data_IF_493963650288
#
_entry.id   IF_493963650288
#
_cell.length_a   1.000
_cell.length_b   1.000
_cell.length_c   1.000
_cell.angle_alpha   90.00
_cell.angle_beta   90.00
_cell.angle_gamma   90.00
#
_symmetry.space_group_name_H-M   'P 1'
#
loop_
_entity.id
_entity.type
_entity.pdbx_description
1 polymer ?
#
# COMPACT_ATOMS: atom_id res chain seq x y z
N UNK A 1 24.46 6.69 9.07
CA UNK A 1 23.53 6.53 10.05
C UNK A 1 22.05 6.83 9.02
N UNK A 2 21.28 5.86 7.80
CA UNK A 2 20.99 6.34 7.05
C UNK A 2 19.27 6.33 7.42
N UNK A 3 18.65 7.55 6.97
CA UNK A 3 17.55 7.99 7.63
C UNK A 3 16.91 8.65 6.20
N UNK A 4 15.76 8.74 6.43
CA UNK A 4 14.72 9.47 5.43
C UNK A 4 14.60 11.17 5.38
N UNK A 5 14.28 11.81 4.58
CA UNK A 5 14.28 13.13 4.89
C UNK A 5 13.97 13.22 5.64
N UNK A 6 13.99 14.71 6.30
CA UNK A 6 13.27 15.24 7.71
C UNK A 6 11.64 15.84 7.06
N UNK A 7 11.68 16.12 6.15
CA UNK A 7 10.43 16.69 5.34
C UNK A 7 9.26 14.95 5.54
N UNK A 8 10.02 14.10 5.12
CA UNK A 8 9.22 12.71 5.48
C UNK A 8 8.69 12.56 7.09
N UNK A 9 9.62 12.29 7.71
CA UNK A 9 10.05 11.90 8.87
C UNK A 9 8.93 12.94 10.03
N UNK A 10 8.44 13.70 9.67
CA UNK A 10 7.73 14.92 10.35
C UNK A 10 5.97 14.23 9.98
N UNK A 11 5.85 14.07 9.26
CA UNK A 11 4.46 13.71 8.68
C UNK A 11 3.55 12.69 9.74
N UNK A 12 2.26 13.27 9.70
CA UNK A 12 1.64 12.43 10.59
C UNK A 12 1.31 11.19 9.01
N UNK A 13 1.16 10.58 9.28
CA UNK A 13 0.76 8.85 7.98
C UNK A 13 -0.20 8.64 8.49
N UNK A 14 -1.25 8.43 7.83
CA UNK A 14 -2.16 7.27 7.81
C UNK A 14 -2.06 6.26 7.08
N UNK A 15 -1.97 5.03 6.92
CA UNK A 15 -1.79 3.65 6.68
C UNK A 15 -3.17 3.18 6.32
N UNK A 16 -3.33 2.79 4.94
CA UNK A 16 -4.90 2.04 4.61
C UNK A 16 -4.54 1.05 4.36
N UNK A 17 -5.28 -0.45 5.05
CA UNK A 17 -4.28 -1.74 4.71
C UNK A 17 -3.13 -1.67 5.04
N UNK A 18 -3.31 -2.62 6.07
CA UNK A 18 -2.03 -3.53 6.64
C UNK A 18 -1.68 -5.03 6.70
N UNK A 19 -1.85 -5.03 5.12
CA UNK A 19 -1.60 -6.80 4.47
C UNK A 19 -0.10 -6.45 4.20
N UNK A 20 -0.12 -7.46 3.19
CA UNK A 20 1.67 -7.82 2.98
C UNK A 20 2.30 -6.67 2.57
N UNK A 21 1.80 -5.55 1.52
CA UNK A 21 2.38 -4.38 0.98
C UNK A 21 2.75 -3.01 2.14
N UNK A 22 1.49 -2.92 2.66
CA UNK A 22 0.91 -2.20 3.94
C UNK A 22 2.21 -1.77 4.71
N UNK A 23 2.01 -3.21 5.51
CA UNK A 23 2.84 -3.62 6.78
C UNK A 23 4.23 -3.55 6.70
N UNK A 24 4.81 -3.85 4.48
CA UNK A 24 6.48 -3.85 4.74
C UNK A 24 6.48 -2.36 4.69
N UNK A 25 5.67 -1.57 3.80
CA UNK A 25 6.24 0.42 4.11
C UNK A 25 6.18 0.54 5.25
N UNK A 26 5.39 0.03 6.70
CA UNK A 26 5.33 0.89 7.67
C UNK A 26 6.80 0.21 8.30
N UNK A 27 6.80 -0.98 8.18
CA UNK A 27 8.25 -1.71 8.75
C UNK A 27 9.44 -0.26 8.12
N UNK A 28 9.48 -0.37 6.69
CA UNK A 28 10.73 0.06 6.08
C UNK A 28 10.53 1.95 7.02
N UNK A 29 8.86 2.27 7.03
CA UNK A 29 8.88 3.79 7.29
C UNK A 29 9.81 3.51 9.13
N UNK A 30 9.03 2.93 9.81
CA UNK A 30 9.64 3.05 11.16
C UNK A 30 10.97 2.79 11.46
N UNK A 31 11.57 1.73 10.57
CA UNK A 31 12.88 1.34 10.66
C UNK A 31 13.96 2.72 10.02
N UNK A 32 13.36 3.63 9.30
CA UNK A 32 14.29 4.89 8.61
C UNK A 32 13.75 6.12 9.34
N UNK A 33 12.79 5.68 10.54
CA UNK A 33 13.04 6.72 11.56
C UNK A 33 11.51 7.70 11.59
N UNK A 34 10.47 7.40 10.74
CA UNK A 34 8.99 7.93 10.72
C UNK A 34 8.29 7.58 12.09
N UNK A 35 7.80 8.24 13.15
CA UNK A 35 7.59 7.69 14.34
C UNK A 35 6.14 7.95 14.16
N UNK A 36 5.64 8.77 13.60
CA UNK A 36 4.10 9.11 13.78
C UNK A 36 3.28 8.46 12.53
N UNK A 37 3.16 7.21 12.56
CA UNK A 37 2.10 5.92 12.10
C UNK A 37 0.30 5.95 12.29
N UNK A 38 -0.62 6.06 11.92
CA UNK A 38 -1.82 5.55 12.20
C UNK A 38 -2.40 4.29 10.75
N UNK A 39 -2.87 3.23 11.47
CA UNK A 39 -2.78 1.89 10.69
C UNK A 39 -4.45 2.07 10.90
N UNK A 40 -5.32 1.36 9.63
CA UNK A 40 -6.20 1.50 9.43
C UNK A 40 -6.68 0.07 8.13
N UNK A 41 -7.38 -0.96 9.35
CA UNK A 41 -7.48 -2.49 8.68
C UNK A 41 -8.57 -3.00 9.48
N UNK A 42 -9.28 -3.99 9.10
CA UNK A 42 -10.10 -4.70 9.91
C UNK A 42 -10.30 -6.39 9.66
N UNK A 43 -8.96 -6.52 9.05
CA UNK A 43 -9.16 -8.15 8.63
C UNK A 43 -8.29 -8.83 9.84
N UNK A 44 -8.64 -10.25 9.81
CA UNK A 44 -7.48 -11.34 10.68
C UNK A 44 -6.93 -11.70 10.20
N UNK A 45 -5.25 -11.71 11.02
CA UNK A 45 -4.48 -12.49 10.13
C UNK A 45 -4.37 -13.79 10.13
N UNK A 46 -3.98 -14.67 8.93
CA UNK A 46 -4.76 -15.97 8.66
C UNK A 46 -3.49 -16.70 8.29
N UNK A 47 -3.30 -18.18 8.27
CA UNK A 47 -2.05 -18.91 7.95
C UNK A 47 -1.51 -18.78 6.46
N UNK A 48 -2.94 -18.35 5.23
CA UNK A 48 -2.42 -17.97 4.06
C UNK A 48 -1.55 -16.55 4.26
N UNK A 49 -1.47 -15.61 5.34
CA UNK A 49 -0.79 -14.51 5.11
C UNK A 49 0.59 -14.85 5.22
N UNK A 50 0.95 -16.08 5.81
CA UNK A 50 2.33 -16.00 6.77
C UNK A 50 3.66 -16.15 5.73
N UNK A 51 3.31 -16.40 4.42
CA UNK A 51 4.45 -16.68 3.27
C UNK A 51 4.86 -15.32 2.73
N UNK A 52 3.92 -14.32 2.90
CA UNK A 52 4.58 -12.69 2.36
C UNK A 52 4.65 -11.38 3.23
N UNK A 53 3.80 -11.78 4.70
CA UNK A 53 3.83 -10.73 5.83
C UNK A 53 5.06 -10.93 6.22
N UNK A 54 4.85 -9.31 7.23
CA UNK A 54 5.76 -9.34 8.37
C UNK A 54 5.60 -10.03 9.55
N UNK A 55 4.10 -10.54 9.89
CA UNK A 55 4.23 -11.06 11.06
C UNK A 55 4.55 -12.22 10.92
N UNK A 56 3.93 -13.21 12.58
CA UNK A 56 4.19 -14.82 12.27
C UNK A 56 3.31 -15.58 13.12
N UNK A 57 3.60 -16.91 13.23
CA UNK A 57 2.73 -17.50 13.76
C UNK A 57 2.19 -17.54 14.79
N UNK A 58 2.50 -16.59 15.76
CA UNK A 58 1.99 -16.02 16.97
C UNK A 58 1.10 -15.22 17.18
N UNK A 59 0.91 -14.91 15.91
CA UNK A 59 -0.57 -13.57 15.53
C UNK A 59 -1.65 -14.01 14.68
N UNK A 60 -1.29 -15.30 14.04
CA UNK A 60 -2.73 -16.02 13.58
C UNK A 60 -3.90 -15.75 14.35
N UNK A 61 -5.12 -15.45 13.89
CA UNK A 61 -5.91 -14.92 14.24
C UNK A 61 -6.56 -13.31 15.53
N UNK A 62 -5.45 -13.02 15.22
CA UNK A 62 -5.31 -11.84 15.52
C UNK A 62 -5.91 -10.78 14.83
N UNK A 63 -5.96 -9.65 15.00
CA UNK A 63 -6.52 -8.20 14.26
C UNK A 63 -5.18 -7.92 13.74
N UNK A 64 -5.34 -7.62 12.29
CA UNK A 64 -3.87 -7.18 11.70
C UNK A 64 -3.27 -5.86 11.80
N UNK A 65 -4.17 -4.83 12.34
CA UNK A 65 -3.81 -3.44 12.54
C UNK A 65 -3.26 -3.78 13.92
N UNK A 66 -3.31 -4.25 14.69
CA UNK A 66 -3.55 -4.03 16.19
C UNK A 66 -1.74 -5.17 16.56
N UNK A 67 -1.65 -6.40 15.70
CA UNK A 67 -0.65 -7.43 15.79
C UNK A 67 1.02 -6.11 15.08
N UNK A 68 -0.01 -5.35 13.41
CA UNK A 68 1.45 -4.88 12.85
C UNK A 68 1.45 -3.65 13.84
N UNK A 69 0.72 -2.72 14.29
CA UNK A 69 0.95 -1.96 15.53
C UNK A 69 1.88 -1.94 16.13
N UNK A 70 1.41 -3.43 17.53
CA UNK A 70 2.42 -3.83 18.18
C UNK A 70 4.03 -4.27 17.78
N UNK A 71 4.19 -4.83 16.67
CA UNK A 71 5.41 -5.37 16.19
C UNK A 71 6.17 -4.01 15.74
N UNK A 72 5.36 -3.35 15.04
CA UNK A 72 6.48 -1.76 14.68
C UNK A 72 6.76 -1.08 15.82
N UNK A 73 5.93 -0.64 16.46
CA UNK A 73 6.43 -0.63 18.04
C UNK A 73 7.36 -0.45 18.85
N UNK A 74 7.63 -1.72 18.42
CA UNK A 74 8.76 -3.40 18.81
C UNK A 74 9.84 -2.32 18.51
N UNK A 75 10.41 -2.20 17.04
CA UNK A 75 11.14 -2.18 15.99
C UNK A 75 12.09 -0.85 16.29
N UNK A 76 11.38 0.68 17.24
CA UNK A 76 12.20 1.85 17.28
C UNK A 76 11.63 2.57 18.83
N UNK A 77 11.78 2.87 19.54
CA UNK A 77 11.93 3.21 20.79
C UNK A 77 11.32 4.62 20.74
N UNK A 78 11.61 5.28 19.59
CA UNK A 78 10.63 6.15 19.45
C UNK A 78 9.49 6.09 18.34
N UNK A 79 9.15 4.88 18.16
CA UNK A 79 7.64 4.75 17.02
C UNK A 79 6.96 4.89 17.91
N UNK A 80 5.53 5.87 17.65
CA UNK A 80 4.21 5.87 17.80
C UNK A 80 2.86 5.75 16.73
N UNK A 81 3.20 4.28 16.71
CA UNK A 81 1.96 4.00 16.02
C UNK A 81 0.74 3.37 16.59
N UNK A 82 0.08 3.85 15.95
CA UNK A 82 -1.03 3.92 16.05
C UNK A 82 -2.45 3.08 15.76
N UNK A 83 -3.69 2.57 15.99
CA UNK A 83 -4.94 1.69 15.25
C UNK A 83 -5.51 2.74 15.35
N UNK A 84 -6.83 2.50 14.48
CA UNK A 84 -7.99 3.03 14.53
C UNK A 84 -8.58 1.72 14.05
N UNK A 85 -9.78 0.94 15.01
CA UNK A 85 -10.40 -0.06 15.11
C UNK A 85 -11.42 0.48 13.98
N UNK A 86 -11.54 0.96 12.75
CA UNK A 86 -12.53 1.55 11.71
C UNK A 86 -11.77 1.42 9.92
N UNK A 87 -12.65 0.50 9.44
CA UNK A 87 -12.17 0.77 8.21
C UNK A 87 -12.95 1.76 7.11
N UNK A 88 -12.44 2.00 6.28
CA UNK A 88 -13.21 2.91 4.91
C UNK A 88 -13.58 1.85 4.94
N UNK A 89 -15.15 1.51 5.26
CA UNK A 89 -15.84 0.58 4.89
C UNK A 89 -16.81 0.44 3.95
N UNK A 90 -17.01 -0.65 3.04
CA UNK A 90 -18.61 -0.97 2.42
C UNK A 90 -19.53 -0.59 2.25
N UNK A 91 -19.79 0.35 3.21
CA UNK A 91 -21.11 1.04 3.65
C UNK A 91 -21.39 1.82 2.54
N UNK A 92 -23.08 1.48 1.94
CA UNK A 92 -23.55 1.89 0.61
C UNK A 92 -23.37 3.70 0.74
N UNK A 93 -22.86 4.11 2.04
CA UNK A 93 -23.13 5.34 2.63
C UNK A 93 -21.86 5.92 2.00
N UNK A 94 -20.54 5.75 1.78
CA UNK A 94 -19.65 5.82 0.99
C UNK A 94 -18.75 6.81 1.65
N UNK A 95 -18.83 6.59 3.27
CA UNK A 95 -18.33 7.42 4.16
C UNK A 95 -17.54 6.99 4.94
N UNK A 96 -16.27 7.39 5.55
CA UNK A 96 -15.85 7.11 6.89
C UNK A 96 -15.84 8.14 7.71
N UNK A 97 -15.45 6.67 9.40
CA UNK A 97 -15.85 8.10 10.34
C UNK A 97 -14.12 8.62 10.68
N UNK A 98 -13.09 7.90 10.27
CA UNK A 98 -11.48 8.38 9.97
C UNK A 98 -11.67 9.92 9.58
N UNK A 99 -11.29 11.00 10.51
CA UNK A 99 -10.75 12.31 10.00
C UNK A 99 -9.70 12.47 9.49
N UNK A 100 -9.73 12.00 7.70
CA UNK A 100 -8.66 12.11 6.76
C UNK A 100 -7.56 13.73 7.43
N UNK A 101 -8.72 15.16 7.28
CA UNK A 101 -8.00 15.90 7.36
C UNK A 101 -6.89 15.67 8.25
N UNK A 102 -6.96 15.41 9.91
CA UNK A 102 -5.53 15.00 10.75
C UNK A 102 -4.06 14.75 9.93
N UNK A 103 -4.40 13.75 8.96
CA UNK A 103 -3.26 13.09 8.61
C UNK A 103 -2.33 13.94 6.88
N UNK A 104 -1.28 14.12 7.01
CA UNK A 104 -0.23 14.71 5.88
C UNK A 104 0.04 14.09 5.09
N UNK A 105 -0.21 12.92 4.96
CA UNK A 105 0.09 11.75 3.79
C UNK A 105 -1.37 10.77 4.46
N UNK A 106 -1.72 10.20 3.12
CA UNK A 106 -2.57 9.28 3.62
C UNK A 106 -1.91 8.03 2.44
N UNK A 107 -1.44 6.83 2.99
CA UNK A 107 -1.38 5.88 1.82
C UNK A 107 -2.45 4.41 2.17
N UNK A 108 -2.68 4.36 0.64
CA UNK A 108 -3.93 3.33 0.80
C UNK A 108 -2.91 2.08 0.16
N UNK A 109 -3.13 0.75 0.90
CA UNK A 109 -2.33 -0.39 0.54
C UNK A 109 -3.49 -1.69 0.01
N UNK A 110 -4.18 -0.98 0.24
CA UNK A 110 -5.46 -2.09 0.51
C UNK A 110 -5.94 -2.74 -1.23
N UNK A 111 -5.21 -2.01 -2.51
CA UNK A 111 -5.48 -2.40 -3.62
C UNK A 111 -7.24 -2.68 -4.06
N UNK A 112 -8.02 -2.06 -3.15
CA UNK A 112 -9.50 -1.78 -3.28
C UNK A 112 -10.25 -0.93 -4.15
N UNK A 113 -10.60 -0.91 -5.01
CA UNK A 113 -11.77 0.21 -5.53
C UNK A 113 -12.41 1.13 -4.99
N UNK A 114 -13.17 0.01 -3.85
CA UNK A 114 -13.93 0.89 -2.64
C UNK A 114 -13.09 1.99 -2.09
N UNK A 115 -12.17 1.82 -1.44
CA UNK A 115 -10.94 2.59 -0.61
C UNK A 115 -10.88 3.79 -1.62
N UNK A 116 -10.69 3.19 -3.02
CA UNK A 116 -10.26 4.61 -3.90
C UNK A 116 -11.55 5.78 -4.39
N UNK A 117 -12.35 4.55 -4.17
CA UNK A 117 -13.96 5.78 -4.43
C UNK A 117 -14.33 6.80 -3.52
N UNK A 118 -14.00 6.48 -2.29
CA UNK A 118 -14.18 7.34 -0.84
C UNK A 118 -12.99 8.42 -0.34
N UNK A 119 -11.61 8.03 -1.51
CA UNK A 119 -11.10 9.10 -0.99
C UNK A 119 -11.34 9.89 -2.26
N UNK A 120 -11.49 9.19 -3.44
CA UNK A 120 -11.87 10.25 -4.53
C UNK A 120 -13.59 11.22 -3.80
N UNK A 121 -14.60 10.38 -3.45
CA UNK A 121 -15.31 11.44 -2.99
C UNK A 121 -15.34 12.54 -1.74
N UNK A 122 -13.88 12.01 -1.26
CA UNK A 122 -13.66 13.05 0.22
C UNK A 122 -13.49 14.70 -0.42
N UNK A 123 -14.32 15.36 0.20
CA UNK A 123 -13.87 16.84 0.42
C UNK A 123 -13.07 17.31 1.31
N UNK A 124 -11.49 16.89 0.90
CA UNK A 124 -10.78 17.64 1.92
C UNK A 124 -10.29 18.61 2.10
N UNK A 125 -10.51 19.51 3.21
CA UNK A 125 -10.60 20.53 3.46
C UNK A 125 -9.61 21.53 3.45
N UNK A 126 -8.08 20.82 3.38
CA UNK A 126 -6.63 20.83 3.05
C UNK A 126 -5.85 20.12 1.93
N UNK A 127 -5.03 20.32 1.86
CA UNK A 127 -4.23 19.72 0.79
C UNK A 127 -3.25 18.47 1.46
N UNK A 128 -3.75 17.47 1.04
CA UNK A 128 -2.68 15.93 1.21
C UNK A 128 -2.02 15.60 0.35
N UNK A 129 -1.22 14.88 0.87
CA UNK A 129 -0.32 13.97 0.24
C UNK A 129 -0.90 12.22 0.14
N UNK A 130 -1.59 11.59 -1.01
CA UNK A 130 -2.35 10.56 -1.44
C UNK A 130 -1.46 9.71 -2.01
N UNK A 131 -1.29 8.48 -1.49
CA UNK A 131 -0.35 7.85 -2.11
C UNK A 131 -1.35 6.52 -2.50
N UNK A 132 -1.50 6.01 -3.78
CA UNK A 132 -2.00 4.73 -3.43
C UNK A 132 -1.00 3.17 -4.22
N UNK A 133 -1.10 2.40 -3.71
CA UNK A 133 0.18 1.60 -3.87
C UNK A 133 -0.50 0.00 -3.95
N UNK A 134 -0.77 -0.71 -4.82
CA UNK A 134 -1.08 -2.09 -4.89
C UNK A 134 -0.15 -2.71 -5.72
N UNK A 135 0.01 -3.94 -5.58
CA UNK A 135 0.54 -4.94 -6.47
C UNK A 135 0.09 -5.70 -7.73
N UNK A 136 0.36 -6.51 -8.52
CA UNK A 136 -0.55 -7.20 -9.34
C UNK A 136 -0.64 -8.60 -8.99
N UNK A 137 -1.58 -9.31 -9.99
CA UNK A 137 -1.07 -10.86 -9.58
C UNK A 137 0.39 -11.28 -9.63
N UNK A 138 0.29 -12.11 -8.84
CA UNK A 138 2.18 -12.72 -8.77
C UNK A 138 2.96 -11.59 -8.54
N UNK A 139 2.82 -10.44 -7.96
CA UNK A 139 3.56 -9.30 -7.33
C UNK A 139 4.94 -8.76 -8.42
N UNK A 140 4.66 -8.99 -9.56
CA UNK A 140 5.40 -8.45 -10.88
C UNK A 140 5.67 -7.66 -11.26
N UNK A 141 4.68 -6.47 -10.92
CA UNK A 141 4.36 -5.57 -11.28
C UNK A 141 3.48 -4.39 -9.60
N UNK A 142 4.42 -3.66 -9.90
CA UNK A 142 3.66 -2.50 -9.13
C UNK A 142 3.23 -1.45 -9.56
N UNK A 143 1.76 -0.60 -9.31
CA UNK A 143 1.07 0.12 -9.53
C UNK A 143 1.56 1.44 -8.37
N UNK A 144 1.30 2.25 -8.78
CA UNK A 144 1.98 3.78 -7.61
C UNK A 144 1.43 4.73 -8.42
N UNK A 145 0.33 5.59 -7.56
CA UNK A 145 -0.43 7.11 -7.74
C UNK A 145 0.05 7.66 -6.93
N UNK A 146 0.40 9.27 -6.82
CA UNK A 146 0.77 10.24 -5.54
C UNK A 146 0.43 10.99 -6.54
N UNK A 147 -0.42 12.05 -5.42
CA UNK A 147 -1.09 13.06 -5.23
C UNK A 147 -0.67 14.43 -4.48
N UNK A 148 -0.63 15.65 -4.60
CA UNK A 148 -0.61 16.83 -3.77
C UNK A 148 -1.71 17.80 -4.14
N UNK A 149 -2.93 17.84 -3.29
CA UNK A 149 -3.91 18.10 -3.67
C UNK A 149 -5.25 18.10 -2.72
N UNK A 150 -6.18 18.18 -2.62
CA UNK A 150 -7.41 18.11 -2.00
C UNK A 150 -8.37 17.43 -2.94
N UNK A 151 -8.10 17.14 -4.12
CA UNK A 151 -9.15 16.05 -4.74
C UNK A 151 -8.45 14.89 -5.19
N UNK A 152 -8.54 13.80 -5.37
CA UNK A 152 -8.28 12.23 -5.73
C UNK A 152 -8.78 11.99 -6.95
N UNK A 153 -8.07 11.36 -8.27
CA UNK A 153 -8.66 11.18 -9.24
C UNK A 153 -8.45 10.21 -9.20
N UNK A 154 -8.69 9.05 -9.23
CA UNK A 154 -9.24 7.68 -8.80
C UNK A 154 -9.39 6.94 -10.43
N UNK A 155 -10.02 7.32 -11.25
CA UNK A 155 -10.42 6.73 -12.53
C UNK A 155 -9.25 7.41 -13.64
N UNK A 156 -8.46 8.12 -13.69
CA UNK A 156 -7.61 8.60 -14.29
C UNK A 156 -6.01 7.60 -13.88
N UNK A 157 -6.28 6.74 -12.73
CA UNK A 157 -5.46 5.81 -12.40
C UNK A 157 -5.79 4.49 -12.72
N UNK A 158 -6.89 4.02 -12.88
CA UNK A 158 -7.40 3.15 -12.87
C UNK A 158 -7.58 2.95 -14.58
N UNK A 159 -7.89 3.76 -15.41
CA UNK A 159 -7.38 3.61 -16.78
C UNK A 159 -6.31 3.57 -17.54
N UNK A 160 -4.98 4.08 -16.42
CA UNK A 160 -4.11 3.16 -16.70
C UNK A 160 -3.39 1.75 -16.49
N UNK A 161 -3.62 1.68 -15.14
CA UNK A 161 -3.73 0.16 -14.77
C UNK A 161 -4.47 -0.68 -15.59
N UNK A 162 -5.91 -0.35 -15.71
CA UNK A 162 -6.72 -1.12 -16.32
C UNK A 162 -6.33 -2.39 -17.27
N UNK A 163 -5.32 -2.01 -18.14
CA UNK A 163 -4.56 -2.99 -19.38
C UNK A 163 -3.88 -3.91 -18.79
N UNK A 164 -3.39 -3.77 -17.87
CA UNK A 164 -2.26 -4.83 -17.22
C UNK A 164 -2.93 -5.99 -16.65
N UNK A 165 -3.57 -4.85 -15.68
CA UNK A 165 -4.68 -5.92 -14.81
C UNK A 165 -5.66 -6.94 -15.63
N UNK A 166 -6.21 -6.98 -16.68
CA UNK A 166 -6.50 -7.44 -17.70
C UNK A 166 -5.88 -8.25 -18.33
N UNK A 167 -4.62 -7.98 -18.28
CA UNK A 167 -3.42 -9.21 -19.22
C UNK A 167 -3.32 -10.05 -17.86
N UNK A 168 -2.78 -9.42 -16.80
CA UNK A 168 -2.08 -10.48 -15.64
C UNK A 168 -3.65 -11.78 -15.19
N UNK A 169 -5.01 -11.02 -15.20
CA UNK A 169 -6.01 -11.80 -15.47
C UNK A 169 -5.66 -13.14 -16.52
N UNK A 170 -5.84 -12.69 -17.65
CA UNK A 170 -5.65 -13.79 -18.62
C UNK A 170 -4.74 -14.84 -18.16
N UNK A 171 -3.12 -14.26 -17.89
CA UNK A 171 -1.80 -15.40 -17.45
C UNK A 171 -2.42 -16.01 -16.52
N UNK A 172 -2.76 -15.72 -14.85
CA UNK A 172 -3.65 -16.43 -13.63
C UNK A 172 -5.00 -17.47 -14.10
N UNK A 173 -5.74 -16.91 -14.94
CA UNK A 173 -6.83 -17.75 -15.20
C UNK A 173 -7.04 -19.42 -15.89
N UNK A 174 -5.77 -19.53 -16.30
CA UNK A 174 -5.75 -20.85 -16.56
C UNK A 174 -5.10 -22.02 -15.57
N UNK A 175 -4.23 -20.66 -14.24
CA UNK A 175 -3.78 -21.56 -13.07
C UNK A 175 -4.91 -21.70 -12.12
N UNK A 176 -4.70 -22.95 -11.78
CA UNK A 176 -6.27 -23.39 -10.11
C UNK A 176 -5.28 -22.75 -9.27
N UNK A 177 -5.46 -21.66 -9.43
CA UNK A 177 -4.95 -20.60 -7.96
C UNK A 177 -5.44 -21.42 -6.75
N UNK A 178 -4.85 -22.32 -5.91
CA UNK A 178 -5.48 -22.35 -4.83
C UNK A 178 -6.59 -22.08 -4.04
N UNK A 179 -7.94 -22.76 -4.16
CA UNK A 179 -9.07 -21.69 -3.32
C UNK A 179 -9.40 -22.34 -2.05
N UNK A 180 -8.04 -23.03 -1.39
CA UNK A 180 -8.32 -23.89 -0.71
C UNK A 180 -8.42 -22.82 0.93
N UNK A 181 -9.29 -22.27 1.10
CA UNK A 181 -10.05 -22.31 2.51
C UNK A 181 -8.92 -21.92 3.58
N UNK A 182 -8.05 -20.45 3.28
CA UNK A 182 -7.81 -19.57 4.37
C UNK A 182 -8.10 -18.36 4.19
N UNK A 183 -9.80 -18.00 4.46
CA UNK A 183 -9.71 -16.33 4.67
C UNK A 183 -9.86 -15.54 4.05
N UNK A 184 -9.49 -15.57 2.82
CA UNK A 184 -9.69 -14.64 1.49
C UNK A 184 -10.72 -15.66 0.14
N UNK A 185 -11.80 -14.42 -0.14
CA UNK A 185 -12.32 -14.98 -1.11
C UNK A 185 -11.60 -15.43 -2.26
N UNK A 186 -10.40 -14.55 -2.94
CA UNK A 186 -9.60 -14.04 -3.58
C UNK A 186 -9.14 -15.98 -3.44
N UNK A 187 -8.44 -16.67 -4.73
CA UNK A 187 -7.37 -17.13 -5.06
C UNK A 187 -6.10 -16.83 -4.15
N UNK A 188 -5.68 -17.80 -3.60
CA UNK A 188 -3.88 -17.13 -2.62
C UNK A 188 -3.20 -16.27 -3.52
N UNK A 189 -3.23 -14.75 -2.85
CA UNK A 189 -2.35 -14.43 -3.75
C UNK A 189 -0.96 -14.71 -4.46
N UNK A 190 -0.10 -14.73 -5.29
CA UNK A 190 0.83 -15.83 -5.78
C UNK A 190 2.18 -15.46 -5.28
N UNK A 191 1.98 -14.11 -4.88
CA UNK A 191 3.36 -12.94 -4.48
C UNK A 191 4.09 -13.73 -3.32
N UNK A 192 5.40 -13.97 -3.48
CA UNK A 192 6.52 -14.12 -2.79
C UNK A 192 6.82 -12.91 -1.93
N UNK A 193 7.64 -13.42 -0.51
CA UNK A 193 8.00 -12.49 0.40
C UNK A 193 9.26 -11.27 -0.82
N UNK A 194 9.77 -11.68 -1.23
CA UNK A 194 11.08 -11.01 -1.78
C UNK A 194 10.74 -9.62 -2.80
N UNK A 195 9.45 -10.53 -3.59
CA UNK A 195 8.77 -9.53 -4.52
C UNK A 195 8.15 -8.29 -3.52
N UNK A 196 7.40 -9.03 -2.79
CA UNK A 196 6.98 -7.77 -2.27
C UNK A 196 7.95 -6.96 -0.95
N UNK A 197 9.11 -7.37 -0.97
CA UNK A 197 9.64 -6.54 -0.57
C UNK A 197 10.50 -5.49 -1.14
N UNK A 198 10.82 -6.02 -2.42
CA UNK A 198 10.97 -5.05 -3.58
C UNK A 198 10.08 -4.09 -3.90
N UNK A 199 8.85 -4.24 -4.12
CA UNK A 199 7.72 -3.16 -4.17
C UNK A 199 7.52 -2.06 -3.32
N UNK A 200 7.83 -2.44 -2.25
CA UNK A 200 7.25 -2.05 -0.80
C UNK A 200 8.88 -0.82 -0.89
N UNK A 201 10.02 -1.72 -0.89
CA UNK A 201 11.39 -0.75 -0.76
C UNK A 201 11.01 0.83 -2.04
N UNK A 202 10.67 0.26 -3.17
CA UNK A 202 10.29 0.83 -3.84
C UNK A 202 9.46 1.92 -4.11
N UNK A 203 8.06 1.85 -3.35
CA UNK A 203 7.22 2.66 -3.05
C UNK A 203 7.71 3.63 -2.12
N UNK A 204 8.36 3.53 -1.06
CA UNK A 204 8.82 3.91 0.17
C UNK A 204 9.91 4.98 -0.87
N UNK A 205 10.44 4.50 -1.63
CA UNK A 205 11.34 5.84 -2.76
C UNK A 205 10.65 6.50 -3.03
N UNK A 206 9.67 5.89 -3.56
CA UNK A 206 8.94 7.04 -4.53
C UNK A 206 7.85 7.72 -4.21
N UNK A 207 7.66 7.73 -2.70
CA UNK A 207 6.36 8.50 -1.78
C UNK A 207 7.54 9.60 -1.13
N UNK A 208 8.94 9.23 -0.72
CA UNK A 208 9.95 10.04 -0.29
C UNK A 208 10.27 11.30 -1.53
N UNK A 209 10.44 10.50 -2.32
CA UNK A 209 11.00 11.21 -3.49
C UNK A 209 9.97 12.60 -4.19
N UNK A 210 8.73 11.88 -4.33
CA UNK A 210 7.63 12.89 -4.57
C UNK A 210 7.42 13.66 -3.57
N UNK A 211 7.40 13.55 -1.85
CA UNK A 211 7.72 14.60 -0.77
C UNK A 211 8.56 15.63 -0.75
N UNK A 212 9.91 15.48 -1.52
CA UNK A 212 11.18 16.21 -1.69
C UNK A 212 10.73 16.73 -2.40
N UNK A 213 10.43 16.60 -3.95
CA UNK A 213 10.09 17.06 -4.80
C UNK A 213 9.25 18.38 -4.67
N UNK A 214 8.36 18.25 -3.79
CA UNK A 214 7.27 19.26 -3.43
C UNK A 214 6.46 19.32 -4.77
N UNK A 215 6.32 18.38 -5.52
CA UNK A 215 5.39 18.50 -6.96
C UNK A 215 3.93 18.54 -6.49
N UNK A 216 3.02 19.60 -7.23
CA UNK A 216 1.79 19.44 -7.32
C UNK A 216 0.74 19.02 -8.57
N UNK A 217 2.09 17.82 -9.42
CA UNK A 217 1.20 17.00 -10.30
C UNK A 217 0.96 15.84 -9.85
N UNK A 218 -0.19 15.35 -10.31
CA UNK A 218 -0.09 13.50 -10.35
C UNK A 218 0.97 12.81 -10.64
N UNK A 219 1.36 11.66 -9.97
CA UNK A 219 2.22 11.10 -10.49
C UNK A 219 1.33 9.55 -10.38
N UNK A 220 1.81 9.11 -11.81
CA UNK A 220 1.42 7.83 -11.69
C UNK A 220 2.36 7.00 -12.52
N UNK A 221 2.97 5.55 -11.98
CA UNK A 221 4.12 4.64 -11.96
C UNK A 221 3.59 2.88 -12.39
N UNK A 222 3.93 2.53 -13.50
CA UNK A 222 3.90 1.08 -13.20
C UNK A 222 5.31 0.51 -12.92
N UNK A 223 5.93 0.06 -12.53
CA UNK A 223 7.00 -0.63 -12.41
C UNK A 223 6.92 -2.08 -12.67
N UNK A 224 7.54 -2.45 -13.29
CA UNK A 224 7.94 -4.21 -13.90
C UNK A 224 9.04 -5.10 -13.57
N UNK A 225 8.63 -6.33 -13.24
CA UNK A 225 10.14 -7.04 -12.68
C UNK A 225 10.27 -7.14 -14.34
N UNK A 226 11.45 -7.41 -14.84
CA UNK A 226 12.38 -8.23 -16.28
C UNK A 226 13.00 -9.11 -15.58
N UNK A 227 12.87 -10.26 -16.15
CA UNK A 227 13.79 -11.67 -16.37
C UNK A 227 14.28 -12.25 -17.61
N UNK A 228 15.35 -12.85 -17.72
CA UNK A 228 15.76 -13.24 -18.84
C UNK A 228 16.04 -14.71 -18.70
N UNK A 229 15.38 -15.62 -19.07
CA UNK A 229 15.44 -16.69 -18.91
C UNK A 229 15.47 -17.26 -17.51
N UNK A 230 14.17 -16.78 -17.10
CA UNK A 230 13.69 -16.78 -15.14
C UNK A 230 14.95 -16.32 -14.51
N UNK A 231 16.08 -15.38 -14.78
CA UNK A 231 16.99 -15.15 -14.01
C UNK A 231 16.03 -13.39 -14.01
N UNK A 232 16.25 -13.08 -12.56
CA UNK A 232 15.99 -11.47 -12.12
C UNK A 232 16.79 -10.42 -12.86
N UNK A 233 16.46 -9.84 -13.29
CA UNK A 233 17.60 -9.02 -14.07
C UNK A 233 17.39 -7.36 -13.72
N UNK A 234 15.89 -6.64 -13.65
CA UNK A 234 15.92 -5.35 -12.73
C UNK A 234 14.40 -5.15 -12.45
N UNK A 235 14.25 -4.22 -11.75
CA UNK A 235 12.72 -3.82 -11.32
C UNK A 235 12.93 -2.25 -12.34
N UNK A 236 12.48 -1.81 -13.27
CA UNK A 236 11.84 -0.81 -13.97
C UNK A 236 10.43 -0.46 -14.20
N UNK A 237 10.61 0.78 -14.46
CA UNK A 237 9.71 1.56 -14.72
C UNK A 237 9.57 1.43 -16.24
N UNK A 238 7.75 0.94 -16.24
CA UNK A 238 7.28 0.25 -17.69
C UNK A 238 6.54 1.47 -17.97
N UNK A 239 5.71 2.43 -17.44
CA UNK A 239 4.98 3.49 -17.65
C UNK A 239 5.20 4.21 -16.46
N UNK A 240 4.72 5.74 -17.05
CA UNK A 240 4.88 7.14 -15.94
C UNK A 240 3.79 8.09 -17.18
N UNK A 241 2.99 8.46 -16.26
CA UNK A 241 1.88 9.05 -16.28
C UNK A 241 2.42 10.44 -15.25
N UNK A 242 2.39 11.75 -15.91
CA UNK A 242 2.79 13.27 -15.13
C UNK A 242 1.25 13.92 -15.36
N UNK A 243 -0.19 14.41 -14.62
CA UNK A 243 -0.99 15.03 -14.83
C UNK A 243 -0.79 16.65 -14.06
N UNK A 244 -0.95 17.78 -14.27
CA UNK A 244 -1.30 18.75 -13.72
C UNK A 244 -2.64 19.27 -13.43
#
# INVERSE_FOLDING_TARGET
RGKMSDLLLRKRILLIGAGCIGASIAEIFVRAGVYNITIADSDIFEVGNLSRHILNLNNIGEFKELSVCNYLNSLNPHANVKVINDTLSNDDSFKTNIDLDRYDVIVDCTGENNVLDILQRTNFKRTHIIASVSVGLGAKRLYVTLMNGNTFNFNAFYDLISPYLQAEKVLYDDYDLPRNGIGCWHPTFPGRSDDIWIAAATSVKVIENYIISKSQKTLSLIYEQKESDGIFESYEVVEKRENG
#
